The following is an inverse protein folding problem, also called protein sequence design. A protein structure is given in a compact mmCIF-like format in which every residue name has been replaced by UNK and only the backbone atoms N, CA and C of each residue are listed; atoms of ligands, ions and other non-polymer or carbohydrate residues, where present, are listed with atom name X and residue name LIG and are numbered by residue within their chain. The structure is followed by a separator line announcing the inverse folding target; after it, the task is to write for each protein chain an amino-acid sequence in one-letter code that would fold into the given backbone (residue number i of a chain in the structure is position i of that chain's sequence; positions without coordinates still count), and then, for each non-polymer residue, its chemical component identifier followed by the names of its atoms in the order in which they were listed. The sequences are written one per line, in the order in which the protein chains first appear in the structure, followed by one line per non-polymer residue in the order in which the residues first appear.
data_IF_132890046911
#
_entry.id   IF_132890046911
#
_cell.length_a   1.000
_cell.length_b   1.000
_cell.length_c   1.000
_cell.angle_alpha   90.00
_cell.angle_beta   90.00
_cell.angle_gamma   90.00
#
_symmetry.space_group_name_H-M   'P 1'
#
loop_
_entity.id
_entity.type
_entity.pdbx_description
1 polymer ?
#
# COMPACT_ATOMS: atom_id res chain seq x y z
N UNK A 1 -15.49 19.50 -5.40
CA UNK A 1 -15.31 18.31 -5.37
C UNK A 1 -13.46 18.52 -4.84
N UNK A 2 -12.81 19.45 -4.15
CA UNK A 2 -11.46 19.96 -3.87
C UNK A 2 -11.47 18.93 -2.62
N UNK A 3 -11.49 18.39 -1.68
CA UNK A 3 -10.25 18.03 -0.61
C UNK A 3 -10.97 16.81 0.01
N UNK A 4 -11.07 15.34 -0.38
CA UNK A 4 -10.88 14.19 -0.26
C UNK A 4 -9.51 14.03 0.01
N UNK A 5 -8.97 13.36 1.31
CA UNK A 5 -7.59 13.20 1.54
C UNK A 5 -7.09 12.49 1.06
N UNK A 6 -5.84 12.89 0.52
CA UNK A 6 -4.96 11.79 0.06
C UNK A 6 -3.53 11.91 0.44
N UNK A 7 -2.93 10.81 0.77
CA UNK A 7 -1.41 10.89 1.06
C UNK A 7 -0.66 10.14 -0.10
N UNK A 8 0.80 10.43 -0.19
CA UNK A 8 1.57 9.98 -1.31
C UNK A 8 2.76 9.54 -0.41
N UNK A 9 3.48 8.65 -1.14
CA UNK A 9 4.43 7.96 -0.77
C UNK A 9 5.28 7.25 -1.70
N UNK A 10 6.28 6.62 -0.76
CA UNK A 10 7.21 5.64 -1.94
C UNK A 10 7.60 4.78 -1.13
N UNK A 11 7.85 3.73 -1.82
CA UNK A 11 8.01 2.50 -1.48
C UNK A 11 9.37 1.88 -2.22
N UNK A 12 10.21 1.99 -1.23
CA UNK A 12 11.72 2.06 -1.93
C UNK A 12 12.45 0.70 -1.47
N UNK A 13 13.02 -0.21 -2.19
CA UNK A 13 13.45 -1.60 -2.03
C UNK A 13 14.51 -1.88 -2.95
N UNK A 14 15.77 -2.80 -2.33
CA UNK A 14 16.64 -3.24 -3.22
C UNK A 14 16.43 -4.80 -3.98
N UNK A 15 15.53 -5.44 -3.53
CA UNK A 15 14.41 -6.42 -4.63
C UNK A 15 13.86 -6.12 -5.47
N UNK A 16 14.60 -6.93 -6.80
CA UNK A 16 13.93 -6.11 -7.75
C UNK A 16 12.22 -6.72 -7.50
N UNK A 17 11.40 -5.95 -8.97
CA UNK A 17 9.98 -5.88 -8.81
C UNK A 17 9.45 -6.93 -9.66
N UNK A 18 10.52 -7.64 -10.35
CA UNK A 18 10.10 -8.84 -11.01
C UNK A 18 9.64 -8.51 -12.28
N UNK A 19 8.99 -9.48 -13.29
CA UNK A 19 8.45 -9.42 -14.19
C UNK A 19 6.80 -8.45 -14.51
N UNK A 20 7.26 -7.44 -14.57
CA UNK A 20 5.63 -6.65 -15.15
C UNK A 20 5.71 -6.09 -16.56
N UNK A 21 4.10 -6.35 -16.79
CA UNK A 21 3.63 -6.17 -18.51
C UNK A 21 4.63 -4.45 -18.32
N UNK A 22 5.43 -4.83 -19.85
CA UNK A 22 5.59 -3.23 -20.67
C UNK A 22 4.43 -2.47 -20.61
N UNK A 23 3.60 -1.82 -19.94
CA UNK A 23 2.72 -1.23 -20.43
C UNK A 23 2.48 -0.62 -18.47
N UNK A 24 3.18 -0.68 -17.44
CA UNK A 24 3.37 -0.57 -16.22
C UNK A 24 4.46 0.61 -16.05
N UNK A 25 5.67 0.34 -16.69
CA UNK A 25 6.25 1.25 -17.30
C UNK A 25 6.47 2.03 -18.42
N UNK A 26 5.49 2.21 -18.86
CA UNK A 26 5.09 3.25 -20.09
C UNK A 26 5.79 4.87 -19.71
N UNK A 27 5.06 5.55 -18.64
CA UNK A 27 5.47 6.68 -17.97
C UNK A 27 7.24 6.35 -17.96
N UNK A 28 7.64 5.45 -17.64
CA UNK A 28 9.16 5.69 -16.81
C UNK A 28 9.76 4.46 -17.71
N UNK A 29 10.53 4.56 -18.77
CA UNK A 29 10.62 2.82 -19.00
C UNK A 29 12.33 2.60 -18.48
N UNK A 30 12.97 3.66 -18.10
CA UNK A 30 14.34 3.71 -17.98
C UNK A 30 14.43 2.81 -16.46
N UNK A 31 13.23 3.14 -15.56
CA UNK A 31 12.96 2.59 -14.26
C UNK A 31 13.01 1.32 -13.69
N UNK A 32 12.45 0.35 -15.21
CA UNK A 32 12.71 -0.81 -15.31
C UNK A 32 13.14 -1.65 -14.59
N UNK A 33 14.93 -1.40 -14.59
CA UNK A 33 16.16 -1.84 -14.06
C UNK A 33 16.82 -1.25 -13.48
N UNK A 34 16.53 -0.10 -12.32
CA UNK A 34 16.86 0.31 -11.09
C UNK A 34 17.07 -0.22 -9.81
N UNK A 35 18.10 -0.30 -9.46
CA UNK A 35 18.16 -0.98 -8.48
C UNK A 35 18.88 0.63 -7.16
N UNK A 36 18.28 1.18 -5.94
CA UNK A 36 16.77 0.49 -5.81
C UNK A 36 15.56 0.61 -6.27
N UNK A 37 14.46 -0.27 -6.45
CA UNK A 37 13.24 -0.15 -7.15
C UNK A 37 12.73 1.29 -6.48
N UNK A 38 12.34 1.88 -6.83
CA UNK A 38 11.35 3.29 -5.94
C UNK A 38 10.23 3.41 -6.42
N UNK A 39 8.66 2.61 -6.06
CA UNK A 39 7.88 2.98 -6.83
C UNK A 39 6.96 4.13 -6.13
N UNK A 40 6.46 4.93 -6.41
CA UNK A 40 4.97 6.17 -6.46
C UNK A 40 4.06 5.28 -5.72
N UNK A 41 3.37 5.77 -4.74
CA UNK A 41 2.04 5.42 -4.66
C UNK A 41 1.48 6.30 -3.57
N UNK A 42 0.13 5.84 -3.81
CA UNK A 42 -0.91 7.23 -3.36
C UNK A 42 -2.39 6.12 -3.23
N UNK A 43 -2.33 7.17 -1.45
CA UNK A 43 -3.86 6.16 -0.50
C UNK A 43 -4.97 7.27 -1.09
N UNK A 44 -5.77 7.34 -1.42
CA UNK A 44 -7.21 8.05 -0.98
C UNK A 44 -8.13 7.60 -0.15
N UNK A 45 -8.40 7.77 0.96
CA UNK A 45 -9.53 7.76 1.61
C UNK A 45 -11.05 8.24 1.35
N UNK A 46 -11.89 7.24 1.08
CA UNK A 46 -13.33 8.28 1.24
C UNK A 46 -13.78 8.05 2.37
N UNK A 47 -13.61 8.79 3.10
CA UNK A 47 -14.32 9.31 4.64
C UNK A 47 -15.57 9.56 4.35
N UNK A 48 -16.81 9.35 4.28
CA UNK A 48 -17.89 9.26 4.46
C UNK A 48 -18.22 10.23 5.79
N UNK A 49 -18.23 11.43 5.45
CA UNK A 49 -18.46 12.41 6.92
C UNK A 49 -19.40 12.52 7.28
N UNK A 50 -20.52 11.37 7.42
CA UNK A 50 -21.51 11.07 8.25
C UNK A 50 -21.31 9.85 9.14
N UNK A 51 -21.35 10.61 10.49
CA UNK A 51 -21.36 9.86 11.89
C UNK A 51 -20.24 10.87 12.77
N UNK A 52 -19.64 12.10 12.43
CA UNK A 52 -18.74 12.28 13.29
C UNK A 52 -19.23 13.53 14.04
N UNK A 53 -20.62 13.83 13.86
CA UNK A 53 -21.67 14.92 14.49
C UNK A 53 -22.26 14.10 15.67
N UNK A 54 -22.63 13.54 16.13
CA UNK A 54 -23.92 12.66 16.01
C UNK A 54 -23.87 11.78 17.62
N UNK A 55 -22.48 11.75 17.44
CA UNK A 55 -21.96 10.98 18.48
C UNK A 55 -21.59 12.03 19.95
N UNK A 56 -21.34 12.92 19.95
CA UNK A 56 -20.66 14.24 20.54
C UNK A 56 -21.69 14.78 22.15
N UNK A 57 -23.17 14.65 20.83
CA UNK A 57 -24.59 15.20 21.96
C UNK A 57 -25.39 14.16 23.38
N UNK A 58 -24.35 13.12 22.88
CA UNK A 58 -25.23 11.86 23.33
C UNK A 58 -24.73 10.97 24.54
N UNK A 59 -23.84 11.44 24.87
CA UNK A 59 -22.62 10.79 25.69
C UNK A 59 -21.86 11.60 26.52
N UNK A 60 -22.40 12.37 27.08
CA UNK A 60 -21.86 13.83 28.37
C UNK A 60 -20.40 13.33 28.77
N UNK A 61 -19.34 14.04 28.42
CA UNK A 61 -18.04 14.13 28.79
C UNK A 61 -17.08 13.42 29.18
N UNK A 62 -16.85 12.30 28.31
CA UNK A 62 -15.75 11.28 27.74
C UNK A 62 -15.42 11.33 26.09
N UNK A 63 -14.42 12.20 26.23
CA UNK A 63 -14.05 12.48 25.18
C UNK A 63 -13.12 11.39 24.14
N UNK A 64 -13.96 11.42 23.03
CA UNK A 64 -13.36 10.34 22.06
C UNK A 64 -11.43 10.57 22.27
N UNK A 65 -10.48 9.79 22.72
CA UNK A 65 -9.46 10.45 22.60
C UNK A 65 -9.02 10.03 20.66
N UNK A 66 -8.52 11.40 20.94
CA UNK A 66 -8.03 10.94 19.18
C UNK A 66 -7.03 9.69 19.40
N UNK A 67 -7.08 9.27 18.53
CA UNK A 67 -6.55 7.80 18.08
C UNK A 67 -5.62 8.47 17.78
N UNK A 68 -4.29 9.02 18.08
CA UNK A 68 -2.98 10.00 18.06
C UNK A 68 -1.75 8.62 19.04
N UNK A 69 -2.78 7.77 19.85
CA UNK A 69 -2.26 6.74 20.57
C UNK A 69 -1.93 5.38 19.58
N UNK A 70 -1.34 5.01 19.13
CA UNK A 70 -0.46 3.70 18.86
C UNK A 70 -0.57 2.90 19.72
N UNK A 71 -1.28 2.85 20.62
CA UNK A 71 -0.72 2.10 21.98
C UNK A 71 -2.44 2.12 23.06
N UNK A 72 -3.16 1.42 22.23
CA UNK A 72 -4.61 1.17 22.89
C UNK A 72 -5.06 0.32 22.02
N UNK A 73 -5.09 -0.65 21.12
CA UNK A 73 -5.97 -1.75 20.90
C UNK A 73 -6.78 -1.23 19.81
N UNK A 74 -6.49 -0.23 18.68
CA UNK A 74 -7.05 0.37 17.52
C UNK A 74 -5.97 0.12 16.13
N UNK A 75 -7.23 -0.56 14.99
CA UNK A 75 -6.71 -1.31 13.93
C UNK A 75 -6.29 -0.03 13.41
N UNK A 76 -4.74 -0.11 12.56
CA UNK A 76 -4.42 0.96 12.03
C UNK A 76 -4.70 1.40 10.58
N UNK A 77 -5.86 0.91 9.89
CA UNK A 77 -6.33 1.24 8.88
C UNK A 77 -7.75 2.07 9.35
N UNK A 78 -8.16 2.38 10.45
CA UNK A 78 -9.41 2.63 10.92
C UNK A 78 -8.81 4.46 11.40
N UNK A 79 -7.00 4.63 11.05
CA UNK A 79 -7.15 6.42 11.34
C UNK A 79 -7.64 7.27 10.44
N UNK A 80 -8.05 8.40 10.78
CA UNK A 80 -8.23 9.61 9.71
C UNK A 80 -6.95 10.19 8.98
N UNK A 81 -5.75 9.42 9.72
CA UNK A 81 -4.61 10.01 8.91
C UNK A 81 -4.22 9.10 7.79
N UNK A 82 -4.46 9.54 6.46
CA UNK A 82 -4.13 9.12 5.32
C UNK A 82 -2.66 8.48 5.67
N UNK A 83 -2.05 9.67 6.17
CA UNK A 83 -0.70 9.00 6.13
C UNK A 83 0.01 7.75 6.42
N UNK A 84 -0.58 7.37 8.03
CA UNK A 84 -0.83 6.68 8.76
C UNK A 84 -0.98 4.93 7.86
N UNK A 85 -2.33 5.26 7.35
CA UNK A 85 -2.89 4.22 6.65
C UNK A 85 -1.70 4.00 5.62
N UNK A 86 -1.85 4.61 4.73
CA UNK A 86 -0.26 4.76 3.49
C UNK A 86 0.60 3.59 4.04
N UNK A 87 1.39 4.56 5.21
CA UNK A 87 2.67 3.62 5.59
C UNK A 87 2.32 2.07 6.45
N UNK A 88 1.36 1.56 6.87
CA UNK A 88 0.78 0.43 7.54
C UNK A 88 0.29 -0.28 6.31
N UNK A 89 -0.20 -0.02 5.20
CA UNK A 89 -0.98 -0.25 4.38
C UNK A 89 0.93 -1.28 3.28
N UNK A 90 1.93 0.00 2.99
CA UNK A 90 3.08 0.01 2.73
C UNK A 90 4.11 -1.24 3.49
N UNK A 91 3.40 -1.52 4.89
CA UNK A 91 4.77 -2.52 5.37
C UNK A 91 3.83 -3.97 5.72
N UNK A 92 2.78 -3.71 5.30
CA UNK A 92 1.95 -5.28 4.89
C UNK A 92 2.82 -5.51 3.59
N UNK A 93 2.76 -4.70 2.71
CA UNK A 93 2.72 -5.35 1.37
C UNK A 93 4.47 -5.49 1.61
N UNK A 94 5.42 -5.02 2.07
CA UNK A 94 6.51 -5.00 2.35
C UNK A 94 6.70 -6.87 3.12
N UNK A 95 5.71 -7.43 3.86
CA UNK A 95 5.67 -8.27 4.99
C UNK A 95 5.15 -9.62 3.51
N UNK A 96 4.09 -8.94 2.89
CA UNK A 96 4.05 -10.39 1.86
C UNK A 96 4.61 -10.39 0.82
N UNK A 97 5.66 -9.39 0.65
CA UNK A 97 6.39 -9.38 -0.44
C UNK A 97 7.55 -11.16 -0.01
N UNK A 98 7.86 -10.87 1.48
CA UNK A 98 8.31 -12.36 1.86
C UNK A 98 7.84 -13.47 1.24
N UNK A 99 6.50 -13.57 1.31
CA UNK A 99 5.93 -14.47 0.97
C UNK A 99 6.85 -15.09 -0.13
N UNK A 100 7.73 -14.64 -1.35
CA UNK A 100 7.97 -14.74 -2.27
C UNK A 100 9.64 -15.25 -2.53
N UNK A 101 10.07 -15.39 -1.00
CA UNK A 101 11.27 -15.72 -0.96
C UNK A 101 12.04 -17.47 -1.49
N UNK A 102 13.39 -16.45 -2.17
CA UNK A 102 14.19 -18.02 -3.06
C UNK A 102 15.27 -17.95 -2.35
N UNK A 103 15.09 -19.32 -1.89
CA UNK A 103 16.68 -19.99 -0.88
C UNK A 103 17.89 -19.51 -1.92
N UNK A 104 17.77 -19.44 -3.17
CA UNK A 104 19.00 -19.29 -3.69
C UNK A 104 20.09 -18.37 -3.73
N UNK A 105 18.85 -16.89 -3.77
CA UNK A 105 19.24 -15.78 -3.88
C UNK A 105 19.64 -15.05 -2.08
N UNK A 106 18.62 -15.73 -1.28
CA UNK A 106 18.62 -15.71 0.01
C UNK A 106 17.69 -14.23 0.30
N UNK A 107 17.04 -14.34 -0.41
CA UNK A 107 16.26 -12.98 -0.52
C UNK A 107 14.74 -13.64 -0.93
N UNK A 108 13.97 -12.26 -0.80
CA UNK A 108 12.44 -12.28 -1.83
C UNK A 108 12.88 -12.40 -3.68
N UNK A 109 12.14 -12.82 -4.37
CA UNK A 109 11.79 -12.88 -5.68
C UNK A 109 11.63 -11.28 -6.37
N UNK A 110 10.71 -10.97 -5.46
CA UNK A 110 10.04 -9.81 -5.88
C UNK A 110 10.01 -8.41 -4.58
N UNK A 111 10.07 -7.35 -5.07
CA UNK A 111 9.28 -6.45 -3.95
C UNK A 111 7.72 -6.37 -3.71
N UNK A 112 7.72 -6.69 -4.35
CA UNK A 112 5.41 -6.14 -4.79
C UNK A 112 4.98 -7.87 -3.45
N UNK A 113 4.11 -7.94 -3.36
CA UNK A 113 2.96 -8.64 -2.53
C UNK A 113 2.65 -9.61 -3.66
N UNK A 114 2.56 -10.60 -2.96
CA UNK A 114 2.60 -11.92 -3.60
C UNK A 114 1.41 -11.65 -4.64
N UNK A 115 0.21 -11.34 -4.51
CA UNK A 115 -0.94 -11.26 -5.09
C UNK A 115 -0.98 -10.27 -5.89
N UNK A 116 0.25 -9.39 -5.94
CA UNK A 116 0.20 -8.75 -7.39
C UNK A 116 1.26 -9.65 -8.35
N UNK A 117 2.03 -10.14 -7.69
CA UNK A 117 2.97 -11.11 -8.62
C UNK A 117 2.38 -11.80 -9.28
N UNK A 118 1.13 -12.88 -8.37
CA UNK A 118 0.56 -13.41 -9.52
C UNK A 118 -0.34 -12.84 -10.14
N UNK A 119 -0.94 -12.06 -10.30
CA UNK A 119 -1.96 -11.51 -11.17
C UNK A 119 -0.83 -11.07 -12.60
N UNK A 120 0.33 -10.75 -12.08
CA UNK A 120 1.12 -9.84 -13.20
C UNK A 120 2.03 -11.48 -13.39
N UNK A 121 2.38 -12.84 -13.20
CA UNK A 121 2.22 -13.93 -13.85
C UNK A 121 0.70 -14.27 -15.25
N UNK A 122 -0.22 -14.47 -14.47
CA UNK A 122 -1.58 -14.57 -15.35
C UNK A 122 -1.33 -13.89 -16.24
N UNK A 123 -1.31 -12.40 -15.89
CA UNK A 123 -1.75 -11.87 -17.43
C UNK A 123 -0.10 -11.80 -18.45
N UNK A 124 0.85 -12.34 -18.00
CA UNK A 124 2.16 -12.71 -18.67
C UNK A 124 1.48 -14.27 -19.96
N UNK A 125 1.12 -15.49 -18.80
CA UNK A 125 0.46 -16.94 -18.98
C UNK A 125 -0.40 -16.64 -20.18
N UNK A 126 -1.80 -15.17 -20.04
CA UNK A 126 -3.14 -14.78 -20.65
C UNK A 126 -1.98 -14.58 -22.24
N UNK A 127 -1.15 -13.37 -21.94
CA UNK A 127 -0.76 -13.09 -23.10
C UNK A 127 0.05 -14.13 -24.09
N UNK A 128 1.30 -14.78 -23.18
CA UNK A 128 2.09 -16.07 -24.06
C UNK A 128 0.62 -16.48 -25.04
N UNK A 129 -0.47 -16.85 -24.74
CA UNK A 129 -1.48 -17.98 -25.07
C UNK A 129 -2.30 -17.19 -26.63
N UNK A 130 -2.58 -15.99 -26.78
CA UNK A 130 -3.17 -14.77 -27.50
C UNK A 130 -2.02 -14.53 -28.46
#
# INVERSE_FOLDING_TARGET
LMQQPLALGYYVSTAPVGPLPTWFWAACQQTRRNNPVCLKSSLHLHCTLVGIDDDAAANGGQQCPSSNSATAGGHLLDSSVTCDVLRFVLECYNALSWLSYDPCVNDRRSCLPVHMLTLAQLYQAAKAFV
#
